data_IF_574743379041
#
_entry.id   IF_574743379041
#
_cell.length_a   1.000
_cell.length_b   1.000
_cell.length_c   1.000
_cell.angle_alpha   90.00
_cell.angle_beta   90.00
_cell.angle_gamma   90.00
#
_symmetry.space_group_name_H-M   'P 1'
#
loop_
_entity.id
_entity.type
_entity.pdbx_description
1 polymer ?
#
# COMPACT_ATOMS: atom_id res chain seq x y z
N UNK A 1 -12.09 7.87 15.96
CA UNK A 1 -12.53 9.26 14.96
C UNK A 1 -11.58 9.68 13.86
N UNK A 2 -12.61 9.46 12.95
CA UNK A 2 -11.48 10.92 11.46
C UNK A 2 -10.54 11.01 12.10
N UNK A 3 -10.11 11.51 11.48
CA UNK A 3 -8.82 13.07 11.82
C UNK A 3 -10.10 14.22 11.18
N UNK A 4 -9.83 15.51 11.15
CA UNK A 4 -10.46 16.93 10.95
C UNK A 4 -10.82 16.70 9.41
N UNK A 5 -9.38 16.47 8.50
CA UNK A 5 -9.70 16.67 7.22
C UNK A 5 -10.61 15.76 6.88
N UNK A 6 -11.03 14.49 6.99
CA UNK A 6 -11.25 13.25 6.65
C UNK A 6 -12.54 13.69 6.73
N UNK A 7 -13.06 14.10 8.16
CA UNK A 7 -14.79 14.69 8.47
C UNK A 7 -14.59 15.62 7.36
N UNK A 8 -14.15 16.62 7.38
CA UNK A 8 -14.60 17.76 6.67
C UNK A 8 -14.79 17.77 5.03
N UNK A 9 -13.59 16.70 4.28
CA UNK A 9 -13.83 16.17 2.83
C UNK A 9 -15.41 15.16 2.57
N UNK A 10 -15.41 14.57 4.12
CA UNK A 10 -16.70 13.57 3.57
C UNK A 10 -17.86 13.78 4.01
N UNK A 11 -17.83 15.14 4.56
CA UNK A 11 -19.26 16.13 5.06
C UNK A 11 -19.65 16.53 3.65
N UNK A 12 -18.91 16.77 3.04
CA UNK A 12 -19.29 17.08 1.51
C UNK A 12 -19.92 16.17 0.76
N UNK A 13 -19.32 14.59 0.53
CA UNK A 13 -19.73 13.60 -0.37
C UNK A 13 -20.94 13.09 0.39
N UNK A 14 -21.01 12.86 1.83
CA UNK A 14 -22.23 11.84 2.34
C UNK A 14 -23.01 12.77 3.51
N UNK A 15 -24.32 12.10 3.52
CA UNK A 15 -25.52 12.76 3.85
C UNK A 15 -24.43 12.60 5.58
N UNK A 16 -25.18 13.05 6.79
CA UNK A 16 -24.74 12.87 8.18
C UNK A 16 -25.08 11.17 8.52
N UNK A 17 -25.98 10.16 8.27
CA UNK A 17 -26.14 8.98 8.61
C UNK A 17 -25.45 8.06 7.27
N UNK A 18 -25.10 8.26 6.31
CA UNK A 18 -23.88 7.79 5.95
C UNK A 18 -22.72 7.84 6.17
N UNK A 19 -22.29 8.99 7.27
CA UNK A 19 -20.81 9.48 7.52
C UNK A 19 -20.69 8.87 8.54
N UNK A 20 -21.85 8.28 9.13
CA UNK A 20 -21.50 7.31 10.75
C UNK A 20 -21.80 6.58 10.75
N UNK A 21 -22.45 5.70 9.33
CA UNK A 21 -22.12 4.35 8.98
C UNK A 21 -20.44 3.68 8.30
N UNK A 22 -20.34 5.05 7.77
CA UNK A 22 -18.87 4.85 7.46
C UNK A 22 -17.67 4.80 8.71
N UNK A 23 -18.23 5.81 9.05
CA UNK A 23 -16.99 6.02 10.22
C UNK A 23 -17.39 4.57 11.16
N UNK A 24 -18.33 4.07 11.73
CA UNK A 24 -18.02 2.44 12.32
C UNK A 24 -17.93 1.71 11.31
N UNK A 25 -18.18 1.54 10.10
CA UNK A 25 -17.61 0.39 9.45
C UNK A 25 -16.14 0.49 8.96
N UNK A 26 -15.46 2.02 9.25
CA UNK A 26 -13.71 1.26 9.11
C UNK A 26 -13.55 1.65 10.54
N UNK A 27 -13.79 1.39 11.84
CA UNK A 27 -13.62 1.21 13.32
C UNK A 27 -13.69 -0.62 13.17
N UNK A 28 -14.68 -0.95 12.55
CA UNK A 28 -14.77 -2.49 12.76
C UNK A 28 -13.87 -3.04 12.09
N UNK A 29 -13.69 -2.51 10.80
CA UNK A 29 -12.36 -2.94 9.52
C UNK A 29 -11.30 -3.06 10.33
N UNK A 30 -10.79 -2.30 11.43
CA UNK A 30 -9.66 -2.13 11.85
C UNK A 30 -9.48 -2.73 13.21
N UNK A 31 -10.66 -3.15 13.93
CA UNK A 31 -10.91 -3.64 15.42
C UNK A 31 -10.97 -5.25 14.89
N UNK A 32 -12.04 -5.77 13.73
CA UNK A 32 -12.05 -7.06 13.80
C UNK A 32 -11.00 -7.80 12.61
N UNK A 33 -9.74 -6.98 12.12
CA UNK A 33 -9.31 -7.11 10.90
C UNK A 33 -10.05 -8.27 10.05
N UNK A 34 -11.05 -7.80 9.34
CA UNK A 34 -12.22 -8.70 8.42
C UNK A 34 -12.93 -7.70 7.38
N UNK A 35 -13.07 -8.02 6.17
CA UNK A 35 -13.80 -6.98 5.19
C UNK A 35 -14.95 -7.56 5.01
N UNK A 36 -15.00 -9.29 5.50
CA UNK A 36 -15.97 -10.33 5.24
C UNK A 36 -17.54 -9.37 5.65
N UNK A 37 -18.61 -9.41 4.96
CA UNK A 37 -19.74 -8.70 5.28
C UNK A 37 -20.33 -9.01 6.25
N UNK A 38 -20.88 -10.52 6.50
CA UNK A 38 -21.26 -11.50 7.21
C UNK A 38 -20.94 -11.63 8.63
N UNK A 39 -19.26 -11.02 9.22
CA UNK A 39 -18.84 -10.82 10.20
C UNK A 39 -19.12 -9.89 10.45
N UNK A 40 -18.74 -8.46 9.70
CA UNK A 40 -19.00 -7.04 9.94
C UNK A 40 -20.49 -6.81 10.40
N UNK A 41 -21.65 -7.78 9.74
CA UNK A 41 -22.88 -7.05 10.04
C UNK A 41 -23.32 -7.89 11.55
N UNK A 42 -22.70 -8.86 12.00
CA UNK A 42 -23.12 -9.56 13.39
C UNK A 42 -22.19 -8.35 14.26
N UNK A 43 -21.19 -7.65 14.75
CA UNK A 43 -20.82 -6.86 15.34
C UNK A 43 -21.23 -5.35 15.14
N UNK A 44 -22.05 -4.82 14.14
CA UNK A 44 -22.43 -3.88 13.42
C UNK A 44 -23.63 -3.80 14.75
N UNK A 45 -23.04 -2.55 15.62
CA UNK A 45 -23.99 -1.91 16.87
C UNK A 45 -25.27 -1.08 16.50
N UNK A 46 -25.97 -2.01 15.55
CA UNK A 46 -27.56 -1.31 15.87
C UNK A 46 -28.15 -1.88 15.62
N UNK A 47 -29.42 -1.58 16.51
CA UNK A 47 -30.00 -2.54 17.49
C UNK A 47 -31.49 -3.06 16.91
N UNK A 48 -30.94 -3.10 15.39
CA UNK A 48 -31.85 -4.16 14.82
C UNK A 48 -31.76 -5.42 14.21
N UNK A 49 -32.56 -6.12 13.93
CA UNK A 49 -32.06 -7.31 13.16
C UNK A 49 -31.02 -7.52 12.29
N UNK A 50 -30.41 -8.57 12.51
CA UNK A 50 -29.14 -9.19 11.79
C UNK A 50 -29.56 -8.87 9.97
N UNK A 51 -30.60 -9.29 9.25
CA UNK A 51 -31.21 -9.23 7.76
C UNK A 51 -31.16 -7.81 8.12
N UNK A 52 -31.92 -6.83 8.94
CA UNK A 52 -32.01 -5.22 8.78
C UNK A 52 -30.47 -5.10 8.81
N UNK A 53 -29.96 -4.86 9.59
CA UNK A 53 -28.16 -4.86 9.30
C UNK A 53 -27.45 -4.94 7.91
N UNK A 54 -27.68 -6.02 7.47
CA UNK A 54 -26.95 -6.73 6.40
C UNK A 54 -27.19 -5.97 4.97
N UNK A 55 -28.47 -5.59 4.91
CA UNK A 55 -29.14 -5.07 3.92
C UNK A 55 -29.29 -3.60 3.91
N UNK A 56 -28.68 -2.75 5.28
CA UNK A 56 -28.04 -1.61 5.53
C UNK A 56 -26.79 -1.42 4.97
N UNK A 57 -26.07 -2.20 5.29
CA UNK A 57 -24.81 -2.18 5.13
C UNK A 57 -24.36 -2.67 3.07
N UNK A 58 -25.10 -3.29 2.87
CA UNK A 58 -25.36 -3.72 1.17
C UNK A 58 -25.66 -2.27 0.35
N UNK A 59 -26.63 -1.57 1.11
CA UNK A 59 -27.17 0.13 0.23
C UNK A 59 -26.16 0.57 0.71
N UNK A 60 -25.48 0.74 1.34
CA UNK A 60 -23.94 1.43 1.55
C UNK A 60 -23.58 1.28 0.72
N UNK A 61 -22.74 -0.08 0.70
CA UNK A 61 -22.06 -0.09 -0.69
C UNK A 61 -22.20 -0.06 -2.08
N UNK A 62 -23.67 -0.17 -2.44
CA UNK A 62 -24.38 0.40 -3.67
C UNK A 62 -24.43 1.99 -3.71
N UNK A 63 -23.98 3.23 -2.81
CA UNK A 63 -24.03 4.30 -2.64
C UNK A 63 -23.41 4.62 -4.27
N UNK A 64 -23.73 5.53 -4.78
CA UNK A 64 -22.53 5.73 -6.21
C UNK A 64 -21.67 7.08 -5.62
N UNK A 65 -21.63 7.85 -4.30
CA UNK A 65 -20.79 8.42 -4.18
C UNK A 65 -19.75 7.51 -3.74
N UNK A 66 -19.78 6.60 -3.07
CA UNK A 66 -18.73 5.54 -3.03
C UNK A 66 -17.34 5.30 -4.22
N UNK A 67 -16.90 6.33 -4.49
CA UNK A 67 -15.86 5.95 -5.48
C UNK A 67 -14.54 6.74 -5.48
N UNK A 68 -13.41 5.70 -5.68
CA UNK A 68 -11.88 6.71 -5.45
C UNK A 68 -11.52 7.65 -5.83
N UNK A 69 -12.62 8.47 -7.06
CA UNK A 69 -12.11 9.74 -7.45
C UNK A 69 -13.14 10.84 -6.63
N UNK A 70 -13.83 10.36 -5.69
CA UNK A 70 -14.69 11.05 -4.81
C UNK A 70 -13.97 10.98 -3.72
N UNK A 71 -13.84 10.28 -3.36
CA UNK A 71 -13.45 10.29 -1.86
C UNK A 71 -11.96 9.61 -1.44
N UNK A 72 -11.46 8.75 -2.25
CA UNK A 72 -9.86 8.21 -1.75
C UNK A 72 -8.93 9.52 -2.91
N UNK A 73 -9.10 10.15 -3.24
CA UNK A 73 -8.23 11.12 -4.49
C UNK A 73 -7.96 12.27 -3.61
N UNK A 74 -8.96 13.14 -3.57
CA UNK A 74 -9.27 14.38 -3.10
C UNK A 74 -8.21 13.51 -0.90
N UNK A 75 -8.59 12.50 -0.09
CA UNK A 75 -7.92 12.27 0.90
C UNK A 75 -6.40 11.78 0.60
N UNK A 76 -6.11 11.45 -0.79
CA UNK A 76 -4.87 11.26 -0.74
C UNK A 76 -3.86 12.21 -1.32
N UNK A 77 -4.45 12.97 -2.35
CA UNK A 77 -3.74 14.76 -2.75
C UNK A 77 -3.16 15.37 -0.95
N UNK A 78 -4.16 15.64 -0.14
CA UNK A 78 -4.22 15.98 1.07
C UNK A 78 -3.03 15.55 1.77
N UNK A 79 -3.22 14.04 1.51
CA UNK A 79 -2.03 13.56 2.45
C UNK A 79 -0.69 13.42 1.94
N UNK A 80 -0.51 13.80 0.83
CA UNK A 80 0.26 14.01 -0.16
C UNK A 80 1.05 14.76 -0.12
N UNK A 81 0.25 16.31 0.37
CA UNK A 81 0.44 17.49 0.50
C UNK A 81 1.21 17.79 2.07
N UNK A 82 0.67 17.14 2.85
CA UNK A 82 1.16 17.16 4.71
C UNK A 82 2.19 16.32 4.37
N UNK A 83 2.77 15.59 3.75
CA UNK A 83 3.93 14.51 4.33
C UNK A 83 4.59 15.12 3.71
N UNK A 84 4.35 14.85 2.22
CA UNK A 84 5.70 14.90 1.20
C UNK A 84 6.20 16.77 0.46
N UNK A 85 7.22 16.92 0.40
CA UNK A 85 7.92 17.70 -0.33
C UNK A 85 7.29 18.58 -1.78
N UNK A 86 7.08 18.97 -2.12
CA UNK A 86 7.41 19.50 -3.65
C UNK A 86 8.35 19.24 -4.29
N UNK A 87 8.41 18.79 -5.54
CA UNK A 87 9.83 18.42 -6.21
C UNK A 87 10.58 16.60 -5.25
N UNK A 88 9.46 16.17 -4.44
CA UNK A 88 10.21 15.17 -3.70
C UNK A 88 9.86 14.24 -4.73
N UNK A 89 10.75 13.00 -4.96
CA UNK A 89 10.92 11.61 -5.40
C UNK A 89 9.77 10.51 -4.95
N UNK A 90 8.87 10.20 -5.89
CA UNK A 90 8.00 9.57 -5.58
C UNK A 90 7.86 8.03 -5.79
N UNK A 91 7.80 6.74 -5.11
CA UNK A 91 7.71 5.76 -6.08
C UNK A 91 6.07 4.78 -5.95
N UNK A 92 5.66 4.55 -7.07
CA UNK A 92 4.66 3.97 -7.69
C UNK A 92 4.65 2.92 -7.85
N UNK A 93 4.65 1.06 -7.28
CA UNK A 93 4.22 -0.05 -7.45
C UNK A 93 2.81 -0.05 -8.37
N UNK A 94 3.30 -0.70 -9.07
CA UNK A 94 2.09 -1.54 -9.90
C UNK A 94 2.07 -2.73 -10.12
N UNK A 95 1.40 -3.51 -9.21
CA UNK A 95 1.18 -5.50 -9.25
C UNK A 95 -0.28 -5.36 -9.37
N UNK A 96 -0.77 -7.04 -9.67
CA UNK A 96 -1.69 -7.43 -9.52
C UNK A 96 -2.50 -8.71 -8.27
N UNK A 97 -3.64 -8.50 -8.16
CA UNK A 97 -3.67 -10.08 -7.04
C UNK A 97 -4.65 -10.56 -8.42
N UNK A 98 -4.62 -12.20 -7.83
CA UNK A 98 -5.62 -13.04 -8.17
C UNK A 98 -5.95 -14.01 -7.59
N UNK A 99 -7.43 -14.26 -6.91
CA UNK A 99 -7.94 -15.10 -6.44
C UNK A 99 -9.40 -15.38 -6.94
N UNK A 100 -9.31 -16.88 -7.17
CA UNK A 100 -10.80 -17.25 -7.93
C UNK A 100 -11.08 -16.69 -9.27
N UNK A 101 -12.26 -15.79 -9.43
CA UNK A 101 -12.48 -15.06 -10.80
C UNK A 101 -12.07 -13.75 -10.43
N UNK A 102 -11.73 -13.36 -9.49
CA UNK A 102 -11.16 -11.87 -9.00
C UNK A 102 -9.77 -11.80 -9.64
N UNK A 103 -9.51 -10.52 -10.94
CA UNK A 103 -8.13 -10.17 -11.16
C UNK A 103 -8.22 -8.76 -10.83
N UNK A 104 -7.37 -8.50 -9.35
CA UNK A 104 -7.29 -7.30 -9.44
C UNK A 104 -6.43 -6.28 -9.92
N UNK A 105 -6.13 -5.22 -10.39
CA UNK A 105 -4.87 -4.72 -10.79
C UNK A 105 -4.68 -3.49 -9.97
N UNK A 106 -3.60 -3.17 -8.95
CA UNK A 106 -3.47 -2.10 -7.91
C UNK A 106 -2.27 -1.39 -8.58
N UNK A 107 -2.86 0.15 -8.52
CA UNK A 107 -1.42 1.35 -8.08
C UNK A 107 -1.43 1.78 -6.61
N UNK A 108 -0.17 1.83 -6.14
CA UNK A 108 0.05 2.01 -5.02
C UNK A 108 1.40 2.76 -4.72
N UNK A 109 1.36 3.90 -3.77
CA UNK A 109 2.59 4.81 -3.12
C UNK A 109 3.51 4.00 -2.28
N UNK A 110 4.70 3.89 -2.34
CA UNK A 110 5.25 3.09 -1.78
C UNK A 110 6.07 4.43 -0.37
N UNK A 111 5.38 4.01 1.03
CA UNK A 111 5.72 4.80 1.89
C UNK A 111 5.98 4.18 2.37
N UNK A 112 7.41 4.50 2.74
CA UNK A 112 8.44 3.99 4.11
C UNK A 112 8.59 2.45 3.61
N UNK A 113 7.82 1.83 4.51
CA UNK A 113 8.86 0.09 3.72
C UNK A 113 7.42 -0.74 3.56
N UNK A 114 5.89 -0.16 3.09
CA UNK A 114 4.57 0.34 3.18
C UNK A 114 4.50 0.41 1.48
N UNK A 115 3.20 -0.09 1.11
CA UNK A 115 2.51 0.93 -0.11
C UNK A 115 0.91 1.07 0.49
N UNK A 116 0.46 2.13 0.30
CA UNK A 116 -0.87 2.64 0.61
C UNK A 116 -1.35 2.53 -0.98
N UNK A 117 -2.76 1.64 -1.26
CA UNK A 117 -3.29 1.55 -2.50
C UNK A 117 -3.83 3.02 -3.00
N UNK A 118 -3.78 3.80 -3.62
CA UNK A 118 -3.83 4.57 -4.92
C UNK A 118 -5.05 4.63 -5.35
N UNK A 119 -4.79 3.08 -6.66
CA UNK A 119 -5.81 3.23 -7.34
C UNK A 119 -5.95 1.84 -7.29
N UNK A 120 -7.09 1.07 -7.83
CA UNK A 120 -7.56 -0.14 -7.90
C UNK A 120 -8.57 -0.46 -9.14
N UNK A 121 -8.33 -1.50 -9.91
CA UNK A 121 -9.37 -2.04 -10.77
C UNK A 121 -9.68 -3.37 -11.11
N UNK A 122 -10.72 -3.90 -11.16
CA UNK A 122 -11.28 -5.34 -11.44
C UNK A 122 -10.64 -5.30 -13.25
N UNK A 123 -10.33 -6.27 -13.95
CA UNK A 123 -9.52 -6.35 -14.97
C UNK A 123 -10.78 -7.63 -15.40
N UNK A 124 -11.11 -7.26 -16.89
CA UNK A 124 -12.70 -8.19 -17.19
C UNK A 124 -12.24 -9.95 -17.36
N UNK A 125 -10.90 -9.88 -17.22
CA UNK A 125 -10.07 -11.38 -17.58
C UNK A 125 -8.96 -12.04 -16.80
N UNK A 126 -9.04 -12.80 -16.97
CA UNK A 126 -7.61 -13.85 -16.02
C UNK A 126 -6.53 -13.85 -16.70
N UNK A 127 -5.73 -13.83 -16.04
CA UNK A 127 -4.18 -13.38 -17.09
C UNK A 127 -3.39 -12.20 -16.21
N UNK A 128 -2.36 -11.81 -17.21
CA UNK A 128 -1.78 -10.59 -17.30
C UNK A 128 -2.56 -9.28 -17.82
N UNK A 129 -2.21 -8.35 -16.66
CA UNK A 129 -2.64 -6.81 -18.07
C UNK A 129 -1.83 -6.44 -18.84
N UNK A 130 -3.12 -5.78 -20.03
CA UNK A 130 -2.16 -5.19 -20.92
C UNK A 130 -2.17 -3.78 -21.34
N UNK A 131 -1.06 -3.08 -22.09
CA UNK A 131 -0.43 -1.91 -21.86
C UNK A 131 -1.69 -0.90 -21.55
N UNK A 132 -3.29 -0.96 -22.58
CA UNK A 132 -3.80 -0.17 -22.45
C UNK A 132 -4.49 -0.18 -21.20
N UNK A 133 -4.54 -1.07 -20.11
CA UNK A 133 -5.54 -1.07 -18.95
C UNK A 133 -4.40 -0.67 -18.08
N UNK A 134 -3.08 -0.71 -18.04
CA UNK A 134 -1.82 -0.46 -17.42
C UNK A 134 -1.87 1.15 -17.68
N UNK A 135 -2.05 1.54 -18.91
CA UNK A 135 -1.60 3.56 -19.02
C UNK A 135 -2.67 3.63 -18.48
N UNK A 136 -4.52 3.44 -18.49
CA UNK A 136 -5.36 4.26 -18.17
C UNK A 136 -5.30 4.14 -16.97
N UNK A 137 -5.10 2.96 -16.22
CA UNK A 137 -4.75 3.13 -14.61
C UNK A 137 -3.71 3.97 -14.32
N UNK A 138 -2.85 4.12 -14.71
CA UNK A 138 -1.22 5.38 -14.36
C UNK A 138 -1.68 6.35 -14.54
N UNK A 139 -2.80 6.66 -15.67
CA UNK A 139 -3.38 8.18 -16.19
C UNK A 139 -4.12 9.31 -15.02
N UNK A 140 -4.99 8.13 -14.39
CA UNK A 140 -5.88 7.98 -12.94
C UNK A 140 -5.18 9.24 -11.85
N UNK A 141 -3.69 8.10 -11.54
CA UNK A 141 -3.00 8.07 -10.72
C UNK A 141 -1.96 9.68 -10.81
N UNK A 142 -1.38 9.65 -11.99
CA UNK A 142 -0.10 10.05 -12.01
C UNK A 142 -0.93 12.12 -12.02
N UNK A 143 -1.71 11.90 -12.10
CA UNK A 143 -2.85 13.44 -12.04
C UNK A 143 -2.64 14.06 -10.80
N UNK A 144 -2.36 12.98 -9.81
CA UNK A 144 -2.14 13.62 -7.70
C UNK A 144 -0.66 14.39 -8.11
N UNK A 145 -0.10 13.96 -9.17
CA UNK A 145 1.70 13.81 -8.77
C UNK A 145 2.36 14.79 -9.48
N UNK A 146 1.75 16.00 -9.98
CA UNK A 146 2.07 16.95 -10.81
C UNK A 146 3.06 17.30 -9.98
N UNK A 147 3.09 17.85 -9.19
CA UNK A 147 4.27 18.32 -7.87
C UNK A 147 5.18 17.14 -7.20
N UNK A 148 5.23 16.19 -8.18
CA UNK A 148 6.24 15.23 -7.97
C UNK A 148 7.10 14.73 -8.49
N UNK A 149 8.39 14.21 -8.38
CA UNK A 149 9.01 13.06 -9.36
C UNK A 149 8.73 12.11 -9.04
N UNK A 150 7.99 11.36 -9.97
CA UNK A 150 7.60 9.95 -10.24
C UNK A 150 8.65 8.74 -10.24
N UNK A 151 8.80 7.65 -9.76
CA UNK A 151 9.11 6.61 -10.38
C UNK A 151 8.27 5.46 -10.18
N UNK A 152 7.46 5.18 -11.21
CA UNK A 152 6.27 3.61 -11.68
C UNK A 152 7.73 2.10 -11.41
N UNK A 153 7.19 1.59 -11.01
CA UNK A 153 7.46 0.20 -10.56
C UNK A 153 6.74 -1.11 -10.61
N UNK A 154 7.57 -1.84 -11.71
CA UNK A 154 6.88 -3.07 -12.04
C UNK A 154 7.18 -4.13 -11.77
N UNK A 155 6.52 -5.19 -11.81
CA UNK A 155 7.80 -6.57 -11.35
C UNK A 155 7.35 -7.61 -13.20
N UNK A 156 7.84 -8.58 -13.00
CA UNK A 156 8.44 -9.05 -14.66
C UNK A 156 6.80 -9.13 -15.46
N UNK A 157 5.48 -9.26 -14.76
CA UNK A 157 4.75 -9.28 -15.49
C UNK A 157 4.12 -7.89 -16.20
N UNK A 158 4.75 -6.42 -16.01
CA UNK A 158 4.95 -5.26 -16.56
C UNK A 158 6.04 -5.04 -17.23
N UNK A 159 7.06 -6.55 -18.00
CA UNK A 159 8.06 -5.90 -18.29
C UNK A 159 8.03 -5.44 -20.06
N UNK A 160 7.21 -4.78 -20.08
CA UNK A 160 6.75 -3.87 -21.42
C UNK A 160 7.69 -2.89 -21.75
N UNK A 161 8.35 -3.11 -23.02
CA UNK A 161 9.12 -2.10 -24.31
C UNK A 161 7.93 -0.85 -24.01
N UNK A 162 7.10 -1.09 -24.33
CA UNK A 162 5.97 -0.38 -24.94
C UNK A 162 5.47 0.38 -23.44
N UNK A 163 5.20 -0.33 -22.61
CA UNK A 163 5.29 1.11 -20.99
C UNK A 163 6.09 1.87 -20.55
N UNK A 164 7.24 1.39 -21.10
CA UNK A 164 8.54 1.83 -20.26
C UNK A 164 8.62 3.39 -21.44
N UNK A 165 8.33 2.87 -22.77
CA UNK A 165 8.52 3.98 -24.38
C UNK A 165 7.42 5.34 -23.45
N UNK A 166 6.07 4.17 -22.71
CA UNK A 166 4.92 5.45 -22.75
C UNK A 166 5.15 6.57 -21.74
N UNK A 167 5.86 5.50 -20.62
CA UNK A 167 6.05 6.57 -19.25
C UNK A 167 7.30 7.31 -19.23
N UNK A 168 8.42 7.11 -20.35
CA UNK A 168 9.24 8.07 -20.83
C UNK A 168 8.54 9.49 -21.60
N UNK A 169 7.87 8.72 -22.25
CA UNK A 169 7.01 9.87 -22.80
C UNK A 169 6.04 10.79 -22.11
N UNK A 170 5.64 10.55 -21.09
CA UNK A 170 4.95 11.68 -19.88
C UNK A 170 6.08 11.68 -19.20
N UNK A 171 7.20 11.54 -19.03
CA UNK A 171 8.12 12.15 -18.07
C UNK A 171 8.34 11.75 -16.94
N UNK A 172 7.91 10.07 -16.83
CA UNK A 172 7.76 9.94 -15.72
C UNK A 172 8.81 8.26 -15.73
N UNK A 173 9.71 8.97 -14.66
CA UNK A 173 11.24 7.37 -14.54
C UNK A 173 10.46 6.33 -14.06
N UNK A 174 10.83 4.97 -14.37
CA UNK A 174 10.76 3.56 -13.99
C UNK A 174 11.61 3.00 -14.05
N UNK A 175 11.02 1.79 -13.55
CA UNK A 175 12.01 0.61 -13.29
C UNK A 175 10.82 -0.50 -13.13
N UNK A 176 11.28 -0.91 -14.28
CA UNK A 176 10.66 -2.40 -14.71
C UNK A 176 11.30 -3.41 -15.12
N UNK A 177 11.19 -4.97 -14.50
CA UNK A 177 11.74 -5.88 -14.29
C UNK A 177 11.45 -7.06 -15.64
N UNK A 178 12.49 -7.24 -16.61
CA UNK A 178 12.48 -7.83 -17.74
C UNK A 178 12.79 -9.27 -17.40
N UNK A 179 12.14 -9.99 -18.51
CA UNK A 179 12.13 -11.77 -18.06
C UNK A 179 13.68 -11.65 -19.05
N UNK A 180 14.44 -12.65 -18.52
CA UNK A 180 15.81 -13.50 -18.36
C UNK A 180 16.17 -13.29 -20.14
N UNK A 181 14.68 -13.61 -20.87
CA UNK A 181 15.12 -14.19 -22.55
C UNK A 181 14.72 -12.83 -23.10
N UNK A 182 14.49 -11.51 -22.68
CA UNK A 182 14.41 -10.77 -23.45
C UNK A 182 16.07 -10.03 -24.24
N UNK A 183 16.27 -9.55 -25.76
CA UNK A 183 17.20 -9.16 -26.36
C UNK A 183 17.97 -7.33 -25.82
N UNK A 184 18.75 -7.59 -25.84
CA UNK A 184 19.12 -6.24 -25.91
C UNK A 184 20.59 -6.07 -26.97
N UNK A 185 20.55 -5.03 -28.05
CA UNK A 185 21.81 -4.65 -28.95
C UNK A 185 22.98 -4.34 -28.12
N UNK A 186 23.78 -4.96 -28.24
CA UNK A 186 25.13 -4.56 -27.33
C UNK A 186 26.14 -3.73 -28.71
N UNK A 187 26.24 -4.10 -29.68
CA UNK A 187 27.31 -3.00 -30.52
C UNK A 187 26.67 -3.64 -31.96
N UNK A 188 26.65 -2.67 -32.54
CA UNK A 188 26.41 -1.96 -34.39
C UNK A 188 25.10 -3.59 -34.79
N UNK A 189 24.11 -3.83 -34.01
CA UNK A 189 22.88 -4.91 -34.63
C UNK A 189 23.66 -5.99 -34.20
N UNK A 190 24.69 -6.43 -33.04
CA UNK A 190 24.68 -7.89 -31.95
C UNK A 190 23.76 -7.70 -31.16
N UNK A 191 22.68 -9.23 -31.33
CA UNK A 191 21.42 -8.84 -30.28
C UNK A 191 22.08 -9.81 -29.31
N UNK A 192 22.07 -9.67 -28.11
CA UNK A 192 22.23 -11.05 -27.09
C UNK A 192 21.66 -10.92 -25.80
N UNK A 193 20.73 -12.12 -25.52
CA UNK A 193 19.72 -12.39 -24.71
C UNK A 193 20.53 -11.85 -23.18
N UNK A 194 19.62 -11.62 -22.27
CA UNK A 194 19.77 -11.09 -21.23
C UNK A 194 20.60 -11.92 -20.65
N UNK A 195 19.93 -13.69 -20.27
CA UNK A 195 20.64 -14.43 -19.34
C UNK A 195 22.01 -14.52 -20.12
N UNK A 196 22.60 -14.31 -21.39
CA UNK A 196 23.84 -14.78 -21.83
C UNK A 196 24.91 -13.58 -21.62
N UNK A 197 24.39 -12.77 -20.92
CA UNK A 197 25.44 -10.95 -20.52
C UNK A 197 26.40 -11.78 -19.61
N UNK A 198 26.48 -12.34 -19.51
CA UNK A 198 27.93 -13.56 -18.28
C UNK A 198 27.31 -12.87 -17.16
N UNK A 199 26.24 -11.80 -16.59
CA UNK A 199 26.06 -11.96 -15.44
C UNK A 199 25.78 -13.39 -14.39
N UNK A 200 27.03 -13.04 -13.26
CA UNK A 200 27.19 -14.57 -12.52
C UNK A 200 26.52 -14.10 -11.22
N UNK A 201 26.46 -14.70 -10.10
CA UNK A 201 25.99 -14.47 -8.20
C UNK A 201 27.45 -13.36 -8.17
N UNK A 202 27.01 -12.28 -7.19
CA UNK A 202 27.75 -11.12 -6.88
C UNK A 202 28.08 -9.97 -7.67
N UNK A 203 28.03 -10.19 -9.01
CA UNK A 203 28.36 -9.27 -10.32
C UNK A 203 27.02 -8.26 -10.31
N UNK A 204 27.19 -6.83 -10.70
CA UNK A 204 26.21 -6.46 -11.52
C UNK A 204 26.78 -5.03 -12.83
N UNK A 205 25.94 -5.18 -13.66
CA UNK A 205 26.03 -4.47 -14.66
C UNK A 205 25.54 -3.51 -15.38
N UNK A 206 25.52 -2.35 -15.97
CA UNK A 206 24.79 -1.59 -16.20
C UNK A 206 25.16 -1.07 -17.90
N UNK A 207 24.27 -1.62 -18.54
CA UNK A 207 24.22 -0.77 -20.02
C UNK A 207 23.24 0.48 -20.23
N UNK A 208 23.54 1.61 -20.70
CA UNK A 208 23.57 2.80 -20.69
C UNK A 208 22.95 3.01 -21.98
N UNK A 209 21.76 3.49 -22.56
CA UNK A 209 21.25 3.78 -23.94
C UNK A 209 20.99 2.58 -24.71
N UNK A 210 20.50 1.16 -24.69
CA UNK A 210 20.29 0.57 -25.49
C UNK A 210 19.23 0.47 -26.19
N UNK A 211 19.21 -0.35 -27.25
CA UNK A 211 17.96 -0.92 -27.58
C UNK A 211 17.61 -2.30 -27.13
N UNK A 212 16.33 -2.68 -26.56
CA UNK A 212 15.87 -3.50 -26.41
C UNK A 212 14.53 -4.34 -27.30
N UNK A 213 14.84 -3.92 -28.52
CA UNK A 213 13.49 -4.39 -29.55
C UNK A 213 14.12 -4.30 -30.69
N UNK A 214 14.31 -4.80 -31.72
CA UNK A 214 14.65 -5.13 -32.79
C UNK A 214 13.27 -4.18 -33.92
N UNK A 215 12.29 -4.26 -33.38
CA UNK A 215 11.34 -3.44 -34.59
C UNK A 215 11.08 -2.61 -33.47
N UNK A 216 10.37 -0.99 -34.96
CA UNK A 216 10.31 -0.40 -34.41
C UNK A 216 8.80 0.52 -33.12
N UNK A 217 8.66 1.24 -32.57
CA UNK A 217 9.86 2.27 -32.89
C UNK A 217 10.63 2.20 -32.05
N UNK A 218 12.12 2.74 -32.18
CA UNK A 218 13.38 2.41 -32.01
C UNK A 218 13.62 3.56 -30.61
N UNK A 219 13.67 2.63 -29.56
CA UNK A 219 13.59 3.47 -28.28
C UNK A 219 14.88 2.79 -27.42
N UNK A 220 15.63 3.92 -26.83
CA UNK A 220 16.88 3.49 -26.08
C UNK A 220 16.33 3.70 -24.47
N UNK A 221 16.94 2.75 -23.78
CA UNK A 221 16.56 2.76 -22.07
C UNK A 221 18.42 1.94 -21.81
N UNK A 222 17.95 2.31 -20.38
CA UNK A 222 19.33 1.77 -19.69
C UNK A 222 18.65 0.49 -18.80
N UNK A 223 19.43 -0.63 -19.07
CA UNK A 223 19.70 -1.77 -18.65
C UNK A 223 20.07 -2.09 -16.95
N UNK A 224 19.60 -2.01 -15.90
CA UNK A 224 21.05 -2.83 -14.86
C UNK A 224 20.13 -3.94 -14.61
N UNK A 225 21.33 -4.69 -14.31
CA UNK A 225 21.72 -6.19 -14.28
C UNK A 225 22.26 -6.05 -12.59
N UNK A 226 21.59 -7.37 -12.16
CA UNK A 226 22.23 -7.91 -10.44
C UNK A 226 22.25 -9.07 -10.19
N UNK A 227 22.88 -9.53 -9.70
CA UNK A 227 22.87 -11.15 -9.07
C UNK A 227 23.46 -10.99 -7.81
N UNK A 228 22.44 -11.18 -6.59
CA UNK A 228 22.54 -11.73 -5.52
C UNK A 228 23.44 -12.48 -5.29
N UNK A 229 24.24 -12.89 -4.35
CA UNK A 229 24.62 -14.60 -4.31
C UNK A 229 23.77 -14.91 -2.95
N UNK A 230 23.50 -14.19 -2.05
CA UNK A 230 22.23 -14.84 -1.23
C UNK A 230 21.22 -13.75 -1.31
N UNK A 231 20.28 -13.80 -0.26
CA UNK A 231 19.28 -13.47 0.24
C UNK A 231 18.26 -13.51 1.16
N UNK A 232 18.72 -13.36 2.58
CA UNK A 232 17.99 -13.83 3.91
C UNK A 232 18.68 -15.12 3.88
N UNK A 233 19.65 -15.76 3.92
CA UNK A 233 20.36 -16.54 4.16
C UNK A 233 20.29 -17.79 2.31
N UNK A 234 19.25 -17.35 1.60
CA UNK A 234 19.12 -18.52 0.55
C UNK A 234 19.70 -17.82 -0.56
N UNK A 235 20.54 -19.09 -1.42
CA UNK A 235 20.83 -18.57 -2.72
C UNK A 235 19.87 -17.76 -3.49
N UNK A 236 20.17 -17.25 -4.51
CA UNK A 236 19.52 -16.12 -5.21
C UNK A 236 19.35 -17.24 -6.61
N UNK A 237 18.28 -17.50 -7.68
CA UNK A 237 18.19 -18.43 -8.43
C UNK A 237 18.53 -17.42 -9.78
N UNK A 238 18.26 -16.42 -9.60
CA UNK A 238 18.23 -16.07 -10.85
C UNK A 238 18.61 -14.21 -10.74
N UNK A 239 19.26 -13.95 -11.74
CA UNK A 239 19.46 -11.88 -11.88
C UNK A 239 18.71 -10.95 -12.19
N UNK A 240 18.85 -10.07 -11.44
CA UNK A 240 17.35 -9.00 -11.82
C UNK A 240 18.28 -8.36 -13.15
N UNK A 241 17.41 -8.00 -14.19
CA UNK A 241 17.08 -7.84 -15.54
C UNK A 241 16.05 -6.62 -15.07
N UNK A 242 16.88 -5.09 -14.98
CA UNK A 242 15.94 -4.18 -14.95
C UNK A 242 15.59 -2.90 -16.31
N UNK A 243 14.31 -2.82 -17.00
CA UNK A 243 14.39 -1.66 -17.70
C UNK A 243 14.16 -0.26 -16.95
N UNK A 244 14.80 0.85 -17.46
CA UNK A 244 14.59 2.00 -16.13
C UNK A 244 15.38 3.13 -17.18
N UNK A 245 15.17 4.17 -16.90
CA UNK A 245 15.96 5.67 -16.92
C UNK A 245 16.43 6.14 -16.36
N UNK A 246 16.89 5.80 -15.03
CA UNK A 246 17.51 6.17 -13.43
C UNK A 246 18.41 7.06 -13.57
N UNK A 247 19.24 6.60 -15.00
CA UNK A 247 20.83 7.27 -15.08
C UNK A 247 21.65 6.24 -14.25
N UNK A 248 21.86 5.35 -13.46
CA UNK A 248 22.46 4.53 -12.46
C UNK A 248 22.14 3.93 -12.14
N UNK A 249 23.53 2.65 -11.90
CA UNK A 249 23.04 1.24 -11.02
C UNK A 249 22.60 1.24 -9.58
N UNK A 250 23.46 2.16 -8.87
CA UNK A 250 22.78 2.56 -7.44
C UNK A 250 21.24 2.86 -7.54
N UNK A 251 20.90 3.73 -7.92
CA UNK A 251 19.73 4.27 -7.91
C UNK A 251 18.36 2.96 -8.80
N UNK A 252 18.89 2.29 -9.63
CA UNK A 252 17.62 1.15 -9.76
C UNK A 252 17.63 0.65 -9.30
N UNK A 253 19.12 -0.63 -8.16
CA UNK A 253 18.93 -1.16 -7.29
C UNK A 253 18.21 -0.38 -6.27
N UNK A 254 18.04 0.79 -5.77
CA UNK A 254 17.85 1.06 -4.84
C UNK A 254 15.62 1.43 -4.57
N UNK A 255 15.72 1.48 -6.24
CA UNK A 255 13.85 1.62 -6.43
C UNK A 255 13.08 0.08 -6.19
N UNK A 256 14.77 -0.84 -6.59
CA UNK A 256 13.73 -2.05 -6.28
C UNK A 256 13.42 -2.57 -5.26
N UNK A 257 14.53 -2.09 -3.71
CA UNK A 257 13.74 -2.46 -2.09
C UNK A 257 12.96 -1.92 -2.11
N UNK A 258 12.36 -1.06 -2.84
CA UNK A 258 11.19 -0.25 -2.52
C UNK A 258 10.05 -0.96 -2.74
N UNK A 259 10.11 -1.84 -4.12
CA UNK A 259 8.49 -2.84 -4.41
C UNK A 259 8.13 -3.57 -3.54
N UNK A 260 9.36 -4.09 -2.78
CA UNK A 260 8.82 -4.83 -1.93
C UNK A 260 7.55 -4.41 -0.75
N UNK A 261 7.41 -2.66 -0.63
CA UNK A 261 6.28 -2.92 0.22
C UNK A 261 4.86 -2.95 -0.31
N UNK A 262 4.55 -3.00 -1.88
CA UNK A 262 3.38 -3.63 -2.16
C UNK A 262 3.02 -5.19 -1.76
N UNK A 263 4.33 -6.03 -2.01
CA UNK A 263 3.78 -7.11 -1.50
C UNK A 263 3.59 -7.52 0.51
N UNK A 264 3.98 -6.44 1.01
CA UNK A 264 3.60 -6.39 2.43
C UNK A 264 2.43 -5.78 2.54
N UNK A 265 1.70 -4.77 1.74
CA UNK A 265 0.75 -3.95 1.61
C UNK A 265 -0.59 -5.59 1.33
N UNK A 266 0.06 -5.96 0.35
CA UNK A 266 -1.08 -7.45 -0.17
C UNK A 266 -1.00 -8.69 1.00
N UNK A 267 0.01 -8.66 1.86
CA UNK A 267 0.06 -9.69 3.06
C UNK A 267 -0.99 -8.93 4.05
N UNK A 268 -0.75 -7.52 4.60
CA UNK A 268 -1.79 -7.02 5.66
C UNK A 268 -3.08 -6.76 4.79
N UNK A 269 -3.49 -6.79 3.87
CA UNK A 269 -4.65 -6.36 3.09
C UNK A 269 -5.65 -7.83 3.12
N UNK A 270 -4.97 -9.32 3.05
CA UNK A 270 -5.08 -10.68 2.52
C UNK A 270 -5.17 -11.37 3.88
N UNK A 271 -4.52 -12.34 3.87
CA UNK A 271 -4.64 -13.60 5.11
C UNK A 271 -4.38 -13.12 5.84
N UNK A 272 -3.02 -12.17 5.91
CA UNK A 272 -2.25 -11.49 7.32
C UNK A 272 -2.92 -10.78 7.86
N UNK A 273 -4.24 -10.10 7.25
CA UNK A 273 -4.86 -8.72 7.82
C UNK A 273 -6.34 -9.04 7.47
N UNK A 274 -6.87 -7.76 7.02
CA UNK A 274 -7.98 -7.83 6.72
C UNK A 274 -8.95 -9.13 5.74
N UNK A 275 -8.16 -10.01 5.25
CA UNK A 275 -8.63 -11.16 4.97
C UNK A 275 -9.61 -10.86 3.51
N UNK A 276 -9.52 -9.82 2.51
CA UNK A 276 -9.67 -9.75 1.53
C UNK A 276 -10.61 -10.34 0.10
N UNK A 277 -9.90 -11.64 0.76
CA UNK A 277 -10.14 -12.69 -0.60
C UNK A 277 -11.09 -13.90 0.11
N UNK A 278 -11.74 -13.80 1.34
CA UNK A 278 -12.57 -14.00 2.04
C UNK A 278 -14.08 -13.30 2.38
N UNK A 279 -13.97 -12.13 1.76
CA UNK A 279 -14.94 -10.90 1.40
C UNK A 279 -16.12 -11.35 1.08
N UNK A 280 -16.23 -12.82 0.19
CA UNK A 280 -17.00 -12.96 -0.71
C UNK A 280 -17.77 -12.09 -1.68
N UNK A 281 -17.10 -10.90 -1.86
CA UNK A 281 -18.00 -9.65 -3.00
C UNK A 281 -17.25 -9.74 -4.42
N UNK A 282 -18.04 -9.11 -5.08
CA UNK A 282 -17.77 -9.10 -6.55
C UNK A 282 -17.87 -8.31 -7.07
N UNK A 283 -17.26 -7.57 -8.23
CA UNK A 283 -17.93 -6.34 -9.01
C UNK A 283 -17.89 -5.22 -7.97
N UNK A 284 -18.75 -4.20 -8.59
CA UNK A 284 -18.81 -2.74 -7.73
C UNK A 284 -18.46 -2.76 -6.03
N UNK A 285 -19.20 -4.04 -5.10
CA UNK A 285 -18.77 -4.03 -3.85
C UNK A 285 -17.93 -4.30 -3.41
N UNK A 286 -17.42 -4.83 -4.23
CA UNK A 286 -15.65 -5.16 -3.93
C UNK A 286 -15.11 -4.13 -4.01
N UNK A 287 -14.86 -3.03 -5.18
CA UNK A 287 -14.38 -1.94 -5.63
C UNK A 287 -14.24 -0.92 -4.30
N UNK A 288 -15.34 -1.19 -3.87
CA UNK A 288 -16.33 0.06 -2.84
C UNK A 288 -15.41 -0.63 -1.57
N UNK A 289 -15.53 -2.19 -0.96
CA UNK A 289 -14.62 -2.74 -0.22
C UNK A 289 -13.40 -2.34 -0.16
N UNK A 290 -12.97 -2.68 -1.01
CA UNK A 290 -11.36 -1.93 -1.07
C UNK A 290 -11.19 -0.40 -0.78
N UNK A 291 -12.08 0.10 -0.89
CA UNK A 291 -12.12 1.63 -1.05
C UNK A 291 -12.11 2.24 0.99
N UNK A 292 -12.98 1.18 1.30
CA UNK A 292 -13.47 0.87 2.77
C UNK A 292 -12.13 0.57 3.49
N UNK A 293 -11.60 -0.32 3.05
CA UNK A 293 -10.37 -1.22 3.51
C UNK A 293 -8.93 -0.29 3.49
N UNK A 294 -8.56 0.41 2.32
CA UNK A 294 -7.95 1.55 2.28
C UNK A 294 -7.76 2.59 2.48
N UNK A 295 -8.95 3.17 3.30
CA UNK A 295 -9.22 4.28 4.45
C UNK A 295 -8.72 4.09 6.02
N UNK A 296 -9.51 2.54 5.97
CA UNK A 296 -8.91 1.81 7.36
C UNK A 296 -7.86 1.61 7.50
N UNK A 297 -7.11 1.38 6.21
CA UNK A 297 -5.58 0.96 6.48
C UNK A 297 -4.47 2.29 6.49
N UNK A 298 -5.21 2.82 5.71
CA UNK A 298 -3.73 4.80 5.59
C UNK A 298 -4.26 5.18 7.62
N UNK A 299 -5.40 5.24 8.04
CA UNK A 299 -5.29 5.45 9.21
C UNK A 299 -4.87 4.58 10.08
N UNK A 300 -4.74 3.20 9.98
CA UNK A 300 -4.03 2.48 10.87
C UNK A 300 -1.74 3.30 10.61
N UNK A 301 -1.46 3.24 9.59
CA UNK A 301 -0.68 3.61 9.12
C UNK A 301 -0.04 4.92 9.51
N UNK A 302 -0.84 6.23 9.53
CA UNK A 302 -0.84 7.49 10.08
C UNK A 302 -0.83 7.47 11.06
N UNK A 303 -1.72 6.83 12.03
CA UNK A 303 -1.76 6.71 13.59
C UNK A 303 -0.46 6.10 14.13
N UNK A 304 0.45 4.60 13.57
CA UNK A 304 1.25 4.36 13.67
C UNK A 304 2.71 5.04 13.60
N UNK A 305 2.59 6.04 12.40
CA UNK A 305 3.87 7.02 12.40
C UNK A 305 3.82 8.32 12.97
N UNK A 306 2.56 8.35 14.24
CA UNK A 306 2.52 9.49 15.13
C UNK A 306 2.82 8.89 16.30
N UNK A 307 2.37 7.24 16.25
CA UNK A 307 2.78 6.59 17.74
C UNK A 307 4.40 6.48 17.80
N UNK A 308 5.28 6.26 16.62
CA UNK A 308 6.24 6.22 16.66
C UNK A 308 7.39 7.56 16.61
N UNK A 309 6.79 8.96 16.11
CA UNK A 309 6.83 10.34 16.38
C UNK A 309 7.09 10.53 17.53
N UNK A 310 6.13 10.08 18.37
CA UNK A 310 5.97 10.72 19.82
C UNK A 310 6.47 9.73 20.25
N UNK A 311 7.37 9.01 20.44
CA UNK A 311 8.09 8.05 20.95
C UNK A 311 7.11 7.11 22.17
N UNK A 312 5.85 6.84 21.64
CA UNK A 312 5.32 5.99 22.40
C UNK A 312 4.74 4.78 22.66
N UNK A 313 5.27 4.18 21.23
CA UNK A 313 5.32 3.21 20.86
C UNK A 313 5.78 1.63 22.05
N UNK A 314 6.22 2.27 22.65
CA UNK A 314 7.08 1.17 24.10
C UNK A 314 5.75 0.56 24.58
N UNK A 315 4.46 1.38 24.81
CA UNK A 315 3.21 0.89 25.38
C UNK A 315 2.38 0.03 24.43
N UNK A 316 2.28 -0.15 23.35
CA UNK A 316 2.06 -1.37 22.38
C UNK A 316 2.86 -2.07 21.74
N UNK A 317 3.89 -2.06 21.10
CA UNK A 317 4.87 -2.63 20.85
C UNK A 317 6.31 -2.70 21.33
N UNK A 318 7.12 -3.72 21.28
CA UNK A 318 8.41 -3.60 21.73
C UNK A 318 8.96 -2.73 20.50
N UNK A 319 9.90 -2.00 21.24
CA UNK A 319 11.01 -1.56 20.47
C UNK A 319 12.10 -2.08 19.46
N UNK A 320 12.56 -1.91 18.47
CA UNK A 320 13.50 -2.54 18.09
C UNK A 320 14.94 -2.50 18.40
N UNK A 321 15.41 -3.83 18.99
CA UNK A 321 16.53 -3.66 19.10
C UNK A 321 17.54 -2.94 18.51
N UNK A 322 18.51 -2.22 18.86
CA UNK A 322 19.52 -1.74 18.22
C UNK A 322 20.73 -2.50 17.53
N UNK A 323 20.86 -3.95 17.91
CA UNK A 323 21.57 -5.29 17.76
C UNK A 323 20.23 -5.58 16.44
N UNK A 324 19.41 -5.40 16.52
CA UNK A 324 18.75 -6.42 15.44
C UNK A 324 18.16 -5.74 14.15
N UNK A 325 18.72 -6.23 12.96
CA UNK A 325 18.65 -5.73 11.57
C UNK A 325 17.02 -5.51 10.90
N UNK A 326 16.10 -6.20 11.96
CA UNK A 326 15.04 -6.04 11.66
C UNK A 326 14.05 -5.73 12.85
N UNK A 327 12.89 -4.96 12.18
CA UNK A 327 12.46 -4.03 13.39
C UNK A 327 11.22 -5.42 12.88
N UNK A 328 10.57 -5.56 14.49
CA UNK A 328 9.67 -6.40 14.88
C UNK A 328 8.32 -6.14 14.73
N UNK A 329 7.62 -4.93 14.31
CA UNK A 329 6.34 -4.57 14.08
C UNK A 329 6.41 -3.29 13.12
N UNK A 330 5.41 -3.63 12.12
CA UNK A 330 5.56 -2.62 10.76
C UNK A 330 4.49 -1.30 11.41
N UNK A 331 4.63 -0.35 11.27
CA UNK A 331 4.26 1.31 11.09
C UNK A 331 2.25 0.68 11.17
N UNK A 332 2.32 0.18 10.10
CA UNK A 332 0.76 -0.51 10.42
C UNK A 332 0.29 -0.98 11.51
N UNK A 333 1.23 -1.99 11.81
CA UNK A 333 1.24 -3.01 13.03
C UNK A 333 1.20 -2.00 13.89
N UNK A 334 1.98 -0.85 14.77
CA UNK A 334 1.88 0.14 15.70
C UNK A 334 1.23 0.55 15.67
N UNK A 335 0.18 0.99 14.24
CA UNK A 335 -0.80 2.26 14.45
C UNK A 335 -2.09 1.26 14.37
N UNK A 336 -2.52 -0.14 13.99
CA UNK A 336 -3.43 -0.87 14.77
C UNK A 336 -3.91 -1.36 16.28
N UNK A 337 -2.01 -1.98 16.88
CA UNK A 337 -2.35 -1.95 17.92
C UNK A 337 -2.60 -1.16 19.11
N UNK A 338 -2.11 0.18 18.54
CA UNK A 338 -1.92 1.77 19.22
C UNK A 338 -3.63 1.66 19.18
N UNK A 339 -4.47 1.73 18.09
CA UNK A 339 -6.04 1.58 18.19
C UNK A 339 -6.78 0.78 19.02
N UNK A 340 -6.02 -0.36 18.90
CA UNK A 340 -6.81 -1.76 19.85
C UNK A 340 -6.77 -1.07 21.08
N UNK A 341 -5.15 -1.09 21.89
CA UNK A 341 -4.78 -0.72 23.44
C UNK A 341 -6.07 0.22 24.07
N UNK A 342 -5.96 1.41 22.97
CA UNK A 342 -7.02 2.73 23.66
C UNK A 342 -8.45 2.02 23.39
N UNK A 343 -8.96 1.80 22.50
CA UNK A 343 -10.69 0.94 22.61
C UNK A 343 -10.52 0.39 23.99
N UNK A 344 -9.60 -0.66 24.36
CA UNK A 344 -9.87 -1.50 25.44
C UNK A 344 -9.38 -0.99 26.57
N UNK A 345 -8.93 0.05 26.88
CA UNK A 345 -8.44 1.46 28.18
C UNK A 345 -9.93 1.72 28.13
N UNK A 346 -10.40 2.16 27.10
CA UNK A 346 -11.82 2.68 27.02
C UNK A 346 -12.78 2.23 27.99
N UNK A 347 -12.79 0.53 26.97
CA UNK A 347 -13.75 -0.57 27.38
C UNK A 347 -13.48 -0.82 28.84
N UNK A 348 -12.71 -0.66 29.32
CA UNK A 348 -12.62 -1.22 30.61
C UNK A 348 -12.07 -0.22 31.64
N UNK A 349 -12.60 0.70 31.14
CA UNK A 349 -12.00 2.50 32.42
C UNK A 349 -11.98 2.23 33.87
N UNK A 350 -13.24 1.66 33.83
CA UNK A 350 -13.47 1.79 35.48
C UNK A 350 -12.41 0.81 36.06
N UNK A 351 -12.40 -0.70 35.69
CA UNK A 351 -11.83 -1.97 35.95
C UNK A 351 -10.45 -1.07 36.20
N UNK A 352 -9.88 -0.61 34.94
CA UNK A 352 -8.24 0.04 34.89
C UNK A 352 -7.91 1.18 36.61
N UNK A 353 -9.36 1.80 36.64
CA UNK A 353 -8.93 3.28 37.81
C UNK A 353 -9.10 2.14 39.01
N UNK A 354 -9.52 1.22 38.82
CA UNK A 354 -10.01 0.14 40.56
C UNK A 354 -8.40 -0.45 40.53
N UNK A 355 -7.70 -1.05 39.33
CA UNK A 355 -6.38 -1.84 39.89
C UNK A 355 -5.55 -0.50 39.83
N UNK A 356 -5.51 0.66 39.35
CA UNK A 356 -5.05 1.41 40.11
C UNK A 356 -4.92 2.22 41.42
N UNK A 357 -6.26 2.27 42.17
CA UNK A 357 -6.59 2.22 43.74
C UNK A 357 -5.92 1.10 44.56
N UNK A 358 -5.99 -0.33 44.23
CA UNK A 358 -5.26 -1.36 44.37
C UNK A 358 -3.93 -1.65 44.67
N UNK A 359 -3.29 -0.98 43.18
CA UNK A 359 -1.89 -0.95 43.23
C UNK A 359 -1.30 0.40 43.09
N UNK A 360 -1.21 0.85 44.60
CA UNK A 360 -0.75 2.49 44.80
C UNK A 360 0.96 2.39 44.07
N UNK A 361 1.67 1.58 44.62
CA UNK A 361 2.83 1.61 44.30
C UNK A 361 3.47 2.02 42.50
N UNK A 362 2.72 1.34 41.75
CA UNK A 362 2.46 1.59 40.28
C UNK A 362 1.92 2.08 39.83
N UNK A 363 0.82 3.51 40.68
CA UNK A 363 0.84 4.46 40.23
C UNK A 363 0.91 5.25 39.35
N UNK A 364 1.96 5.66 39.44
CA UNK A 364 2.73 6.53 38.59
C UNK A 364 2.99 6.32 37.11
N UNK A 365 3.41 4.79 37.13
CA UNK A 365 3.63 3.68 35.58
C UNK A 365 2.13 3.42 34.79
N UNK A 366 0.85 3.52 35.76
CA UNK A 366 -0.37 3.60 34.93
C UNK A 366 -0.57 4.59 34.47
N UNK A 367 -0.29 6.42 35.18
CA UNK A 367 -0.65 7.16 34.79
C UNK A 367 0.14 7.79 33.74
N UNK A 368 1.84 7.57 33.65
CA UNK A 368 2.55 7.85 32.26
C UNK A 368 1.99 6.53 31.26
N UNK A 369 0.87 5.56 31.46
CA UNK A 369 0.12 4.48 30.40
C UNK A 369 -0.87 5.47 30.05
N UNK A 370 -1.48 6.29 30.58
CA UNK A 370 -2.99 6.75 30.21
C UNK A 370 -2.43 7.63 29.74
N UNK A 371 -1.59 8.54 29.76
CA UNK A 371 -1.14 10.07 29.23
C UNK A 371 -0.59 8.79 27.68
N UNK A 372 0.11 8.32 27.44
CA UNK A 372 0.72 7.59 26.46
C UNK A 372 -0.79 7.29 25.21
N UNK A 373 -1.34 6.54 26.18
CA UNK A 373 -3.17 6.54 25.26
C UNK A 373 -3.47 7.57 25.03
N UNK A 374 -3.30 8.36 25.41
CA UNK A 374 -4.30 9.65 25.09
C UNK A 374 -3.05 10.62 24.06
N UNK A 375 -2.66 10.20 24.06
CA UNK A 375 -1.29 10.59 23.05
C UNK A 375 -1.17 10.33 21.94
N UNK A 376 -1.98 8.99 21.40
CA UNK A 376 -2.34 8.00 20.34
C UNK A 376 -3.67 7.96 19.72
N UNK A 377 -4.47 8.81 20.43
CA UNK A 377 -5.76 9.60 20.16
C UNK A 377 -5.46 10.07 18.93
N UNK A 378 -5.96 10.27 17.73
CA UNK A 378 -6.24 11.45 16.71
C UNK A 378 -6.67 12.43 17.60
N UNK A 379 -5.98 13.17 17.79
CA UNK A 379 -6.36 14.96 17.71
C UNK A 379 -7.08 15.42 16.88
N UNK A 380 -8.46 16.02 17.17
CA UNK A 380 -9.58 16.66 16.55
C UNK A 380 -8.47 18.02 16.01
#
# INVERSE_FOLDING_TARGET
MLPTFYQTHLQKQLTRTQLILLTILLDLIQSEKQVRLERLVRVFPYPITVESRRRKLQRFLDLPQLTISLIWFPLSAYWLTTYCSVGQTLSIAIDRSQWGCINLFTLALIWKKRAIPLYWCLLPKLGNSNLSEQTLALQQVLRLFKEYKVIVLGDREFCSVDLGSWLKSMGVSFWLRLKKNHCLEIENSIWQRLDQLGVVPGTALYFKGVRVRKTRPLVWFDIACKWKRNYQGMKVKDAWFILTDLGSLPLAISAYKQRMGIEEMFRDCQTGGDNLEGSGLRGERLIKMILLMTIAYSLAIFQGTEIQKKQVQKYVSRRSQERKKYRRRSTFGVGFDGKQWVDYLDRHSESVQELMKLTPNKRRFYQQGIRAANQMVFTS
#
